data_IF_743265580443
#
_entry.id   IF_743265580443
#
_cell.length_a   1.000
_cell.length_b   1.000
_cell.length_c   1.000
_cell.angle_alpha   90.00
_cell.angle_beta   90.00
_cell.angle_gamma   90.00
#
_symmetry.space_group_name_H-M   'P 1'
#
loop_
_entity.id
_entity.type
_entity.pdbx_description
1 polymer ?
#
# COMPACT_ATOMS: atom_id res chain seq x y z
N UNK A 1 20.10 -13.85 -4.72
CA UNK A 1 19.08 -13.08 -5.18
C UNK A 1 17.87 -13.42 -4.85
N UNK A 2 17.33 -14.20 -4.47
CA UNK A 2 15.65 -14.62 -3.84
C UNK A 2 15.76 -13.60 -2.47
N UNK A 3 16.79 -13.92 -1.63
CA UNK A 3 16.58 -12.99 -0.16
C UNK A 3 16.27 -11.43 -0.47
N UNK A 4 17.60 -11.12 -1.68
CA UNK A 4 17.96 -9.56 -1.85
C UNK A 4 16.22 -8.99 -1.97
N UNK A 5 15.33 -9.58 -2.95
CA UNK A 5 14.18 -9.31 -3.94
C UNK A 5 13.45 -9.34 -2.29
N UNK A 6 13.15 -10.28 -1.59
CA UNK A 6 12.58 -10.19 -0.69
C UNK A 6 12.81 -9.23 0.15
N UNK A 7 14.00 -8.75 0.79
CA UNK A 7 14.29 -7.83 1.77
C UNK A 7 14.09 -6.57 1.24
N UNK A 8 14.39 -5.97 -0.03
CA UNK A 8 13.76 -5.01 -0.68
C UNK A 8 12.57 -5.06 -1.02
N UNK A 9 11.70 -5.75 -1.46
CA UNK A 9 10.09 -5.80 -1.51
C UNK A 9 10.02 -7.49 -0.95
N UNK A 10 9.35 -7.23 0.31
CA UNK A 10 8.74 -8.17 0.68
C UNK A 10 7.32 -8.35 0.14
N UNK A 11 6.44 -7.56 -0.62
CA UNK A 11 5.52 -7.83 -1.43
C UNK A 11 5.54 -8.55 -2.61
N UNK A 12 6.74 -8.67 -2.99
CA UNK A 12 6.88 -8.77 -4.28
C UNK A 12 6.37 -10.82 -4.55
N UNK A 13 5.90 -10.78 -5.85
CA UNK A 13 5.37 -11.95 -6.15
C UNK A 13 5.84 -13.06 -6.29
N UNK A 14 5.66 -14.29 -6.32
CA UNK A 14 6.38 -15.19 -7.00
C UNK A 14 6.80 -15.13 -8.08
N UNK A 15 5.71 -14.66 -9.48
CA UNK A 15 6.05 -14.82 -9.94
C UNK A 15 6.77 -13.41 -10.95
N UNK A 16 7.12 -12.31 -10.37
CA UNK A 16 8.20 -11.47 -10.67
C UNK A 16 9.72 -11.84 -10.09
N UNK A 17 9.77 -12.84 -8.88
CA UNK A 17 10.60 -13.47 -8.14
C UNK A 17 11.38 -14.30 -9.99
N UNK A 18 10.57 -15.21 -9.51
CA UNK A 18 10.60 -16.37 -10.72
C UNK A 18 11.29 -15.38 -12.23
N UNK A 19 10.65 -14.43 -12.77
CA UNK A 19 10.79 -13.64 -13.79
C UNK A 19 12.82 -13.11 -13.47
N UNK A 20 12.83 -12.37 -12.24
CA UNK A 20 14.20 -12.49 -12.09
C UNK A 20 15.22 -12.81 -11.25
N UNK A 21 14.32 -14.11 -11.21
CA UNK A 21 15.50 -15.12 -11.05
C UNK A 21 16.33 -15.86 -12.54
N UNK A 22 15.06 -16.18 -13.33
CA UNK A 22 15.13 -16.78 -14.66
C UNK A 22 15.89 -15.69 -15.23
N UNK A 23 15.80 -14.60 -15.78
CA UNK A 23 16.60 -13.38 -16.53
C UNK A 23 18.12 -13.03 -15.79
N UNK A 24 18.23 -13.57 -14.41
CA UNK A 24 19.38 -12.66 -14.18
C UNK A 24 20.44 -14.13 -13.49
N UNK A 25 19.89 -15.10 -13.60
CA UNK A 25 20.67 -16.33 -12.73
C UNK A 25 20.61 -17.94 -13.46
N UNK A 26 22.24 -18.31 -13.93
CA UNK A 26 21.91 -19.67 -14.56
C UNK A 26 21.69 -20.70 -13.90
N UNK A 27 20.03 -21.02 -13.87
CA UNK A 27 20.06 -22.53 -12.99
C UNK A 27 20.10 -23.27 -13.82
N UNK A 28 21.16 -24.49 -13.11
CA UNK A 28 21.39 -25.77 -14.35
C UNK A 28 19.78 -26.40 -13.55
N UNK A 29 18.99 -26.84 -14.80
CA UNK A 29 17.67 -27.54 -14.77
C UNK A 29 16.67 -26.87 -14.48
N UNK A 30 16.73 -25.54 -14.82
CA UNK A 30 15.63 -24.62 -14.43
C UNK A 30 15.25 -23.99 -13.00
N UNK A 31 14.78 -22.94 -12.93
CA UNK A 31 14.11 -23.05 -11.92
C UNK A 31 12.32 -22.98 -11.70
N UNK A 32 11.80 -23.09 -10.35
CA UNK A 32 10.41 -23.37 -10.37
C UNK A 32 9.62 -22.57 -9.62
N UNK A 33 8.60 -21.62 -9.67
CA UNK A 33 7.39 -21.18 -8.22
C UNK A 33 7.70 -21.84 -7.17
N UNK A 34 7.52 -23.78 -7.50
CA UNK A 34 7.63 -24.44 -6.31
C UNK A 34 9.21 -24.37 -5.58
N UNK A 35 9.60 -24.28 -5.97
CA UNK A 35 11.20 -24.39 -5.46
C UNK A 35 11.80 -22.65 -4.79
N UNK A 36 11.22 -21.89 -5.69
CA UNK A 36 11.26 -20.71 -5.22
C UNK A 36 10.77 -20.25 -3.83
N UNK A 37 9.10 -20.91 -3.77
CA UNK A 37 8.02 -20.75 -2.49
C UNK A 37 8.75 -21.55 -1.30
N UNK A 38 9.79 -22.90 -1.71
CA UNK A 38 10.43 -23.63 -0.42
C UNK A 38 11.30 -22.97 -0.15
N UNK A 39 12.04 -22.54 -0.81
CA UNK A 39 13.26 -21.52 -0.67
C UNK A 39 12.93 -20.03 -0.04
N UNK A 40 11.95 -19.67 0.23
CA UNK A 40 11.44 -18.26 0.91
C UNK A 40 10.89 -19.00 2.26
N UNK A 41 10.28 -20.11 2.05
CA UNK A 41 9.52 -21.03 3.57
C UNK A 41 10.23 -21.49 4.07
N UNK A 42 11.54 -21.82 3.84
CA UNK A 42 12.23 -22.93 4.71
C UNK A 42 13.92 -22.64 4.42
N UNK A 43 14.66 -21.96 2.90
CA UNK A 43 15.84 -21.84 3.07
C UNK A 43 16.41 -20.20 3.52
N UNK A 44 16.03 -19.52 3.74
CA UNK A 44 15.99 -18.11 3.77
C UNK A 44 17.24 -17.74 5.18
N UNK A 45 18.23 -17.75 4.72
CA UNK A 45 19.38 -17.46 5.63
C UNK A 45 19.28 -16.45 6.87
N UNK A 46 18.18 -15.78 7.21
CA UNK A 46 17.79 -15.01 8.49
C UNK A 46 16.95 -15.45 9.02
N UNK A 47 15.86 -16.15 8.72
CA UNK A 47 14.53 -17.01 9.15
C UNK A 47 13.55 -17.31 8.29
N UNK A 48 12.87 -18.79 8.17
CA UNK A 48 12.03 -18.91 7.12
C UNK A 48 10.46 -17.52 7.51
N UNK A 49 10.53 -17.43 6.51
CA UNK A 49 9.22 -16.40 5.81
C UNK A 49 7.65 -16.99 5.89
N UNK A 50 7.18 -16.29 6.21
CA UNK A 50 5.51 -15.95 6.47
C UNK A 50 4.65 -15.55 5.42
N UNK A 51 3.52 -15.82 4.80
CA UNK A 51 2.37 -14.66 4.11
C UNK A 51 1.90 -13.88 5.24
N UNK A 52 1.97 -12.58 5.70
CA UNK A 52 1.05 -11.74 6.26
C UNK A 52 0.93 -10.80 6.05
N UNK A 53 -0.59 -10.48 6.79
CA UNK A 53 -0.71 -9.21 6.63
C UNK A 53 0.09 -7.70 6.53
N UNK A 54 0.12 -6.67 5.74
CA UNK A 54 1.28 -5.71 5.67
C UNK A 54 0.69 -4.79 6.21
N UNK A 55 0.91 -4.34 7.82
CA UNK A 55 0.50 -3.05 8.40
C UNK A 55 0.54 -1.65 8.42
N UNK A 56 0.25 -0.81 7.33
CA UNK A 56 0.54 0.82 7.07
C UNK A 56 -0.30 1.26 8.45
N UNK A 57 0.61 1.31 9.73
CA UNK A 57 0.00 2.23 10.55
C UNK A 57 0.28 3.19 10.65
N UNK A 58 -0.82 4.56 10.40
CA UNK A 58 -0.55 5.57 10.30
C UNK A 58 0.31 6.28 11.81
N UNK A 59 1.57 6.27 11.96
CA UNK A 59 2.45 6.08 13.64
C UNK A 59 1.86 7.23 14.31
N UNK A 60 1.19 8.69 13.79
CA UNK A 60 1.26 9.86 14.36
C UNK A 60 0.38 10.19 14.82
N UNK A 61 -1.38 9.14 14.52
CA UNK A 61 -2.69 9.72 14.68
C UNK A 61 -3.18 9.97 15.67
N UNK A 62 -2.80 9.23 16.77
CA UNK A 62 -3.02 9.42 17.98
C UNK A 62 -2.33 10.04 19.20
N UNK A 63 -1.16 11.34 18.39
CA UNK A 63 -0.69 12.00 19.22
C UNK A 63 -1.47 12.96 20.15
N UNK A 64 -1.20 13.66 21.71
CA UNK A 64 -2.07 14.55 22.53
C UNK A 64 -2.58 15.69 21.31
N UNK A 65 -1.58 16.30 20.41
CA UNK A 65 -1.78 17.58 19.29
C UNK A 65 -2.73 17.18 18.58
N UNK A 66 -2.69 16.39 17.83
CA UNK A 66 -3.80 15.79 17.18
C UNK A 66 -5.02 15.54 17.56
N UNK A 67 -5.22 14.97 18.62
CA UNK A 67 -5.95 14.98 19.44
C UNK A 67 -7.18 16.16 19.38
N UNK A 68 -6.46 17.04 19.96
CA UNK A 68 -6.86 18.65 20.34
C UNK A 68 -7.15 19.33 19.51
N UNK A 69 -6.27 19.33 18.17
CA UNK A 69 -6.85 20.12 17.41
C UNK A 69 -8.23 19.20 16.51
N UNK A 70 -8.32 18.37 16.59
CA UNK A 70 -9.42 17.94 16.53
C UNK A 70 -10.69 17.75 16.97
N UNK A 71 -10.44 17.67 18.39
CA UNK A 71 -11.76 19.10 19.17
C UNK A 71 -11.68 19.99 18.73
N UNK A 72 -10.96 21.01 18.51
CA UNK A 72 -11.15 22.09 18.28
C UNK A 72 -12.15 22.35 17.06
N UNK A 73 -11.76 21.48 15.99
CA UNK A 73 -12.39 21.71 14.81
C UNK A 73 -13.86 21.12 15.17
N UNK A 74 -14.05 20.48 15.58
CA UNK A 74 -15.10 19.51 15.58
C UNK A 74 -16.00 20.44 16.07
N UNK A 75 -15.62 21.66 17.73
CA UNK A 75 -16.43 22.71 18.16
C UNK A 75 -16.45 24.22 17.34
N UNK A 76 -15.74 24.04 16.20
CA UNK A 76 -15.64 25.02 15.17
C UNK A 76 -16.97 24.60 14.17
N UNK A 77 -16.45 23.49 13.77
CA UNK A 77 -17.57 23.11 12.76
C UNK A 77 -19.21 22.85 13.27
N UNK A 78 -19.37 22.84 15.14
CA UNK A 78 -20.42 22.55 15.47
C UNK A 78 -21.27 24.51 15.26
N UNK A 79 -20.49 25.15 15.14
CA UNK A 79 -21.22 26.66 15.18
C UNK A 79 -21.62 27.52 13.33
N UNK A 80 -20.97 26.14 12.21
CA UNK A 80 -21.12 26.81 11.34
C UNK A 80 -22.35 25.84 10.75
N UNK A 81 -23.45 26.54 9.79
CA UNK A 81 -24.66 26.30 9.42
C UNK A 81 -24.27 25.05 8.14
N UNK A 82 -25.02 23.89 8.76
CA UNK A 82 -24.35 22.98 7.19
C UNK A 82 -24.75 23.34 6.55
N UNK A 83 -25.42 23.46 5.80
CA UNK A 83 -26.10 24.21 4.61
C UNK A 83 -25.05 24.90 3.78
N UNK A 84 -24.02 25.31 4.30
CA UNK A 84 -22.74 26.30 3.74
C UNK A 84 -21.51 25.62 3.60
N UNK A 85 -21.32 24.42 4.20
CA UNK A 85 -20.16 23.27 4.25
C UNK A 85 -20.12 22.42 3.10
N UNK A 86 -19.56 22.81 2.79
CA UNK A 86 -18.85 21.92 1.43
C UNK A 86 -17.48 20.97 1.48
N UNK A 87 -17.24 19.68 1.53
CA UNK A 87 -16.48 19.00 1.23
C UNK A 87 -16.39 18.65 -0.01
N UNK A 88 -14.68 18.80 -0.33
CA UNK A 88 -13.94 18.66 -1.31
C UNK A 88 -13.46 17.12 -0.96
N UNK A 89 -12.61 16.43 -1.80
CA UNK A 89 -12.50 15.03 -1.60
C UNK A 89 -12.05 14.51 -3.29
N UNK A 90 -10.97 13.58 -3.05
CA UNK A 90 -10.08 13.18 -4.03
C UNK A 90 -9.86 11.86 -3.74
N UNK A 91 -10.44 11.12 -4.90
CA UNK A 91 -10.42 9.08 -4.56
C UNK A 91 -9.79 9.02 -6.07
N UNK A 92 -8.21 8.23 -5.50
CA UNK A 92 -7.52 7.82 -6.74
C UNK A 92 -7.80 6.54 -7.17
N UNK A 93 -8.23 6.09 -8.18
CA UNK A 93 -8.11 4.69 -9.13
C UNK A 93 -7.18 4.38 -9.57
N UNK A 94 -6.96 3.07 -8.86
CA UNK A 94 -5.95 2.10 -9.33
C UNK A 94 -5.80 1.25 -9.90
N UNK A 95 -5.34 0.93 -11.22
CA UNK A 95 -6.00 -0.35 -11.91
C UNK A 95 -5.00 -1.70 -11.02
N UNK A 96 -5.95 -2.65 -11.25
CA UNK A 96 -5.44 -3.92 -10.92
C UNK A 96 -3.72 -4.24 -10.66
N UNK A 97 -3.29 -4.08 -11.72
CA UNK A 97 -1.83 -4.09 -11.92
C UNK A 97 -0.99 -3.06 -10.90
N UNK A 98 -1.47 -2.05 -10.44
CA UNK A 98 -0.57 -1.13 -9.93
C UNK A 98 -1.25 -1.12 -8.51
N UNK A 99 -1.86 -2.26 -8.19
CA UNK A 99 -2.02 -2.03 -7.06
C UNK A 99 -1.50 -2.53 -5.51
N UNK A 100 -1.10 -1.50 -4.29
CA UNK A 100 -0.33 -1.91 -3.57
C UNK A 100 -0.99 -3.29 -2.62
N UNK A 101 0.17 -4.19 -2.65
CA UNK A 101 -0.02 -5.44 -2.36
C UNK A 101 -0.13 -5.26 -0.57
N UNK A 102 -1.33 -6.16 -0.33
CA UNK A 102 -1.80 -6.24 1.30
C UNK A 102 -1.26 -7.28 2.09
N UNK A 103 -0.36 -7.57 1.32
CA UNK A 103 0.24 -9.22 2.13
C UNK A 103 1.79 -9.03 1.64
N UNK A 104 2.67 -9.50 2.37
CA UNK A 104 3.75 -9.98 1.85
C UNK A 104 4.83 -10.92 3.06
N UNK A 105 5.67 -10.92 2.70
CA UNK A 105 6.63 -12.31 3.53
C UNK A 105 7.26 -11.71 4.32
N UNK A 106 7.17 -12.09 5.80
CA UNK A 106 8.04 -11.63 6.92
C UNK A 106 8.96 -12.97 7.53
N UNK A 107 9.31 -12.62 8.60
CA UNK A 107 10.10 -13.62 9.04
C UNK A 107 9.06 -14.61 10.43
N UNK A 108 8.86 -15.58 10.60
CA UNK A 108 8.27 -16.50 11.77
C UNK A 108 8.49 -15.23 13.00
N UNK A 109 7.21 -14.85 13.37
CA UNK A 109 7.13 -13.98 14.71
C UNK A 109 7.24 -12.64 14.08
N UNK A 110 7.62 -11.68 13.46
CA UNK A 110 7.79 -10.32 13.01
C UNK A 110 6.47 -9.65 11.59
N UNK A 111 6.43 -8.61 12.48
CA UNK A 111 5.17 -8.20 11.25
C UNK A 111 5.82 -8.06 9.92
N UNK A 112 5.10 -8.39 8.91
CA UNK A 112 5.26 -7.90 7.93
C UNK A 112 5.42 -5.91 6.90
N UNK A 113 6.48 -5.43 7.46
CA UNK A 113 6.62 -3.86 7.10
C UNK A 113 6.86 -3.64 6.06
N UNK A 114 6.57 -2.53 5.10
CA UNK A 114 6.94 -2.70 3.37
C UNK A 114 6.95 -1.09 3.52
N UNK A 115 7.97 -0.12 3.31
CA UNK A 115 8.63 1.26 3.78
C UNK A 115 8.70 1.47 1.65
N UNK A 116 7.58 1.38 0.84
CA UNK A 116 7.44 2.14 -0.03
C UNK A 116 7.54 3.41 -0.13
N UNK A 117 8.18 4.32 -0.80
CA UNK A 117 8.40 5.60 -0.72
C UNK A 117 7.45 5.67 -1.99
N UNK A 118 6.12 6.64 -2.12
CA UNK A 118 5.58 6.86 -3.26
C UNK A 118 5.60 6.46 -4.42
N UNK A 119 5.10 5.55 -5.33
CA UNK A 119 6.04 4.56 -6.23
C UNK A 119 4.61 4.87 -7.19
N UNK A 120 3.38 4.78 -6.85
CA UNK A 120 2.26 5.11 -7.82
C UNK A 120 1.27 6.08 -7.95
N UNK A 121 1.28 6.78 -8.32
CA UNK A 121 0.35 8.29 -8.26
C UNK A 121 -0.75 7.49 -9.26
N UNK A 122 -2.19 7.72 -8.58
CA UNK A 122 -3.88 7.25 -9.32
C UNK A 122 -3.35 7.09 -10.97
N UNK A 123 -3.58 7.10 -11.25
CA UNK A 123 -3.88 6.40 -12.84
C UNK A 123 -5.24 7.53 -13.41
N UNK A 124 -5.96 7.35 -12.43
CA UNK A 124 -7.43 8.78 -12.62
C UNK A 124 -7.80 8.96 -11.17
N UNK A 125 -7.80 9.87 -10.93
CA UNK A 125 -8.15 10.70 -9.88
C UNK A 125 -9.83 11.21 -9.80
N UNK A 126 -10.77 10.96 -9.10
CA UNK A 126 -12.30 11.16 -9.25
C UNK A 126 -11.59 12.43 -7.79
N UNK A 127 -12.52 13.57 -8.30
CA UNK A 127 -12.55 15.00 -7.66
C UNK A 127 -14.14 14.93 -7.33
N UNK A 128 -14.65 14.69 -6.11
CA UNK A 128 -15.75 15.70 -5.59
C UNK A 128 -15.80 16.45 -4.91
N UNK A 129 -16.63 17.23 -5.50
CA UNK A 129 -17.02 18.42 -3.99
C UNK A 129 -18.71 17.81 -3.72
N UNK A 130 -19.37 17.69 -2.73
CA UNK A 130 -20.21 17.23 -2.36
C UNK A 130 -20.46 18.81 -1.18
N UNK A 131 -21.76 18.64 -1.11
CA UNK A 131 -22.53 19.48 0.24
C UNK A 131 -23.40 19.00 0.88
N UNK A 132 -24.73 19.51 1.87
CA UNK A 132 -25.42 18.70 1.98
C UNK A 132 -26.75 17.94 0.94
N UNK A 133 -26.80 18.72 0.44
CA UNK A 133 -28.05 18.39 -0.69
C UNK A 133 -27.01 17.58 -1.66
N UNK A 134 -26.09 16.94 -1.58
CA UNK A 134 -25.22 15.64 -2.13
C UNK A 134 -24.17 16.20 -3.35
N UNK A 135 -24.02 15.37 -4.24
CA UNK A 135 -22.87 16.28 -5.12
C UNK A 135 -23.26 16.94 -6.42
N UNK A 136 -22.53 18.39 -5.58
CA UNK A 136 -22.20 19.64 -6.43
C UNK A 136 -21.26 19.77 -7.69
N UNK A 137 -20.34 18.62 -7.67
CA UNK A 137 -18.77 18.58 -8.91
C UNK A 137 -18.66 17.24 -8.80
N UNK A 138 -18.35 16.37 -9.56
CA UNK A 138 -17.18 15.52 -9.63
C UNK A 138 -16.42 15.61 -11.03
N UNK A 139 -15.25 14.90 -11.24
CA UNK A 139 -14.64 15.07 -12.44
C UNK A 139 -13.64 13.95 -12.30
N UNK A 140 -12.96 13.50 -13.22
CA UNK A 140 -12.13 12.20 -13.64
C UNK A 140 -10.77 13.39 -14.03
N UNK A 141 -9.94 13.36 -13.31
CA UNK A 141 -8.33 13.98 -13.91
C UNK A 141 -7.53 12.81 -14.17
N UNK A 142 -6.93 12.45 -15.35
CA UNK A 142 -5.88 11.86 -16.04
C UNK A 142 -4.72 12.31 -15.68
N UNK A 143 -4.08 11.65 -14.45
CA UNK A 143 -2.58 12.22 -14.31
C UNK A 143 -1.36 11.03 -15.58
N UNK A 144 -0.75 11.80 -16.30
CA UNK A 144 -0.11 11.40 -17.15
C UNK A 144 1.18 11.86 -16.49
N UNK A 145 1.72 10.86 -16.02
CA UNK A 145 3.19 10.54 -15.43
C UNK A 145 3.74 9.52 -16.01
#
# INVERSE_FOLDING_TARGET
MIEFLKRDSPSMPLSKIYDGVDSYCVVPGGTSKAAISRAITKRMSCSPMTWKRTSNRPIMKFSLENVNYCQDFLDYMSTVDPCKIKCFDEAGFKMPDVANPNYGNSAVGEPCIEVKRYMDAPNVTLQVLAGVEGILYANTGKNYT
#
